data_IF_912879559573
#
_entry.id   IF_912879559573
#
_cell.length_a   1.000
_cell.length_b   1.000
_cell.length_c   1.000
_cell.angle_alpha   90.00
_cell.angle_beta   90.00
_cell.angle_gamma   90.00
#
_symmetry.space_group_name_H-M   'P 1'
#
loop_
_entity.id
_entity.type
_entity.pdbx_description
1 polymer ?
#
# COMPACT_ATOMS: atom_id res chain seq x y z
N UNK A 1 -14.18 68.60 15.48
CA UNK A 1 -15.26 68.29 15.04
C UNK A 1 -15.92 66.97 15.59
N UNK A 2 -16.66 67.10 15.63
CA UNK A 2 -18.13 65.86 16.94
C UNK A 2 -17.30 64.81 16.56
N UNK A 3 -17.00 64.10 17.46
CA UNK A 3 -18.53 62.80 18.28
C UNK A 3 -18.91 62.06 17.17
N UNK A 4 -19.60 60.93 16.89
CA UNK A 4 -19.95 60.20 18.61
C UNK A 4 -20.31 58.36 18.52
N UNK A 5 -20.12 57.91 18.87
CA UNK A 5 -21.11 56.47 19.57
C UNK A 5 -21.54 55.22 18.38
N UNK A 6 -22.04 54.14 18.42
CA UNK A 6 -22.91 53.29 19.37
C UNK A 6 -22.60 52.15 19.27
N UNK A 7 -22.34 50.92 20.58
CA UNK A 7 -23.61 50.15 21.03
C UNK A 7 -23.52 49.09 19.71
N UNK A 8 -24.39 48.17 20.04
CA UNK A 8 -24.45 46.87 21.67
C UNK A 8 -25.07 45.82 20.44
N UNK A 9 -24.77 44.88 21.46
CA UNK A 9 -25.57 43.67 21.92
C UNK A 9 -26.49 43.21 21.47
N UNK A 10 -26.31 41.03 21.08
CA UNK A 10 -27.17 40.41 21.75
C UNK A 10 -28.67 40.07 21.64
N UNK A 11 -28.96 39.09 20.91
CA UNK A 11 -30.64 38.52 21.54
C UNK A 11 -30.47 37.07 20.21
N UNK A 12 -29.92 35.72 20.81
CA UNK A 12 -30.53 34.88 21.30
C UNK A 12 -32.27 34.15 20.43
N UNK A 13 -32.19 33.20 19.50
CA UNK A 13 -33.79 32.66 19.26
C UNK A 13 -33.40 31.19 19.23
N UNK A 14 -34.49 30.19 20.17
CA UNK A 14 -34.54 28.86 20.27
C UNK A 14 -35.80 28.58 20.13
N UNK A 15 -36.42 27.89 19.71
CA UNK A 15 -37.25 26.97 18.80
C UNK A 15 -38.50 27.50 17.59
N UNK A 16 -38.90 27.11 16.84
CA UNK A 16 -40.05 26.03 17.44
C UNK A 16 -39.96 24.88 15.95
N UNK A 17 -39.98 23.39 16.56
CA UNK A 17 -40.99 22.46 16.03
C UNK A 17 -41.57 22.11 14.47
N UNK A 18 -41.10 21.29 13.82
CA UNK A 18 -41.67 20.66 12.88
C UNK A 18 -41.69 19.22 12.95
N UNK A 19 -42.43 18.27 13.73
CA UNK A 19 -42.64 16.84 14.39
C UNK A 19 -43.71 15.93 13.10
N UNK A 20 -42.75 14.95 12.02
CA UNK A 20 -43.74 13.77 11.78
C UNK A 20 -43.06 12.59 12.49
N UNK A 21 -44.22 11.70 12.47
CA UNK A 21 -43.62 10.67 13.13
C UNK A 21 -43.98 9.35 12.16
N UNK A 22 -43.11 8.05 12.09
CA UNK A 22 -43.37 6.83 12.01
C UNK A 22 -42.50 5.70 11.14
N UNK A 23 -41.75 5.22 12.07
CA UNK A 23 -41.14 4.36 11.63
C UNK A 23 -41.52 3.01 10.39
N UNK A 24 -41.06 2.15 10.26
CA UNK A 24 -39.79 0.99 10.57
C UNK A 24 -38.78 0.44 9.75
N UNK A 25 -37.37 0.39 10.42
CA UNK A 25 -36.62 -0.32 10.41
C UNK A 25 -36.78 -1.66 8.86
N UNK A 26 -35.11 -1.10 8.36
CA UNK A 26 -34.48 -2.38 7.68
C UNK A 26 -33.32 -2.23 8.16
N UNK A 27 -33.06 -3.48 8.77
CA UNK A 27 -31.31 -3.93 8.79
C UNK A 27 -31.29 -4.26 7.53
N UNK A 28 -30.08 -3.50 7.10
CA UNK A 28 -29.53 -4.29 5.89
C UNK A 28 -27.98 -5.25 6.43
N UNK A 29 -28.05 -6.17 6.81
CA UNK A 29 -27.56 -7.08 7.20
C UNK A 29 -26.46 -7.13 5.29
N UNK A 30 -26.07 -6.36 5.20
CA UNK A 30 -25.11 -6.56 4.37
C UNK A 30 -23.79 -7.56 4.39
N UNK A 31 -23.93 -9.37 4.04
CA UNK A 31 -22.78 -10.07 4.12
C UNK A 31 -22.39 -10.22 2.98
N UNK A 32 -21.00 -9.23 2.57
CA UNK A 32 -20.22 -9.26 1.30
C UNK A 32 -19.63 -9.91 1.87
N UNK A 33 -20.09 -10.76 0.43
CA UNK A 33 -19.35 -11.80 -0.37
C UNK A 33 -17.65 -11.69 -0.33
N UNK A 34 -16.34 -12.49 0.02
CA UNK A 34 -15.42 -12.12 -0.56
C UNK A 34 -15.26 -11.63 -2.24
N UNK A 35 -14.20 -10.17 -2.36
CA UNK A 35 -14.47 -10.28 -3.78
C UNK A 35 -13.89 -11.30 -4.83
N UNK A 36 -14.34 -11.28 -6.23
CA UNK A 36 -14.02 -12.01 -7.27
C UNK A 36 -12.71 -12.56 -6.22
N UNK A 37 -11.55 -11.37 -7.07
CA UNK A 37 -10.20 -11.45 -6.80
C UNK A 37 -9.98 -12.62 -5.71
N UNK A 38 -9.79 -12.84 -4.28
CA UNK A 38 -10.55 -13.30 -3.43
C UNK A 38 -10.47 -15.32 -3.65
N UNK A 39 -11.27 -15.46 -4.67
CA UNK A 39 -11.66 -16.37 -5.64
C UNK A 39 -10.53 -16.88 -6.34
N UNK A 40 -10.41 -16.37 -6.99
CA UNK A 40 -9.39 -16.45 -8.06
C UNK A 40 -8.33 -17.17 -8.01
N UNK A 41 -7.66 -16.59 -6.64
CA UNK A 41 -5.98 -17.20 -5.80
C UNK A 41 -6.10 -18.27 -5.29
N UNK A 42 -7.47 -19.34 -4.97
CA UNK A 42 -8.11 -19.93 -4.68
C UNK A 42 -8.13 -21.59 -5.52
N UNK A 43 -8.92 -20.83 -7.07
CA UNK A 43 -8.46 -21.78 -8.28
C UNK A 43 -7.00 -22.13 -9.01
N UNK A 44 -6.23 -21.47 -8.50
CA UNK A 44 -4.93 -21.64 -8.85
C UNK A 44 -4.15 -23.01 -8.24
N UNK A 45 -4.90 -23.11 -7.38
CA UNK A 45 -4.21 -24.53 -6.23
C UNK A 45 -5.17 -25.72 -6.38
N UNK A 46 -6.31 -26.14 -7.40
CA UNK A 46 -6.71 -27.13 -7.10
C UNK A 46 -5.74 -28.06 -8.50
N UNK A 47 -5.61 -29.49 -8.32
CA UNK A 47 -5.50 -30.15 -9.82
C UNK A 47 -6.94 -30.13 -10.16
N UNK A 48 -6.40 -29.84 -11.47
CA UNK A 48 -7.81 -30.17 -12.62
C UNK A 48 -7.99 -31.21 -12.85
N UNK A 49 -9.07 -31.13 -12.73
CA UNK A 49 -10.67 -32.34 -12.81
C UNK A 49 -10.05 -32.62 -14.45
N UNK A 50 -9.88 -33.84 -15.31
CA UNK A 50 -10.17 -34.30 -16.42
C UNK A 50 -10.63 -33.74 -17.65
N UNK A 51 -9.95 -33.39 -19.05
CA UNK A 51 -10.56 -33.75 -20.21
C UNK A 51 -9.16 -33.70 -20.80
N UNK A 52 -9.44 -34.88 -21.33
CA UNK A 52 -8.56 -36.31 -21.98
C UNK A 52 -8.37 -35.84 -23.70
N UNK A 53 -7.37 -36.47 -24.65
CA UNK A 53 -6.25 -35.85 -24.35
C UNK A 53 -5.46 -35.68 -25.84
N UNK A 54 -4.51 -34.57 -25.85
CA UNK A 54 -3.77 -34.49 -26.82
C UNK A 54 -2.31 -34.69 -26.12
N UNK A 55 -1.84 -35.71 -27.09
CA UNK A 55 -0.08 -35.83 -26.67
C UNK A 55 1.21 -35.22 -26.70
N UNK A 56 1.53 -35.24 -25.68
CA UNK A 56 2.98 -34.12 -25.28
C UNK A 56 3.28 -35.54 -24.18
N UNK A 57 5.01 -36.25 -25.02
CA UNK A 57 5.70 -37.10 -24.47
C UNK A 57 6.34 -36.04 -23.56
N UNK A 58 6.67 -35.67 -22.00
CA UNK A 58 8.11 -36.26 -21.28
C UNK A 58 7.99 -36.41 -20.40
N UNK A 59 8.56 -37.56 -19.35
CA UNK A 59 8.70 -37.46 -18.44
C UNK A 59 9.51 -37.09 -17.16
N UNK A 60 9.18 -36.14 -15.99
CA UNK A 60 9.79 -36.00 -14.69
C UNK A 60 9.20 -36.78 -13.36
N UNK A 61 9.75 -37.87 -12.97
CA UNK A 61 8.88 -38.65 -11.92
C UNK A 61 8.71 -38.06 -10.62
N UNK A 62 7.89 -37.25 -10.08
CA UNK A 62 7.81 -37.05 -8.50
C UNK A 62 8.06 -38.16 -7.60
N UNK A 63 8.92 -38.61 -6.54
CA UNK A 63 9.10 -39.58 -5.90
C UNK A 63 8.46 -39.09 -4.43
N UNK A 64 7.56 -39.67 -3.95
CA UNK A 64 6.50 -39.96 -2.70
C UNK A 64 7.37 -40.53 -1.79
N UNK A 65 8.23 -40.00 -0.73
CA UNK A 65 8.39 -40.52 0.47
C UNK A 65 6.96 -40.75 1.80
N UNK A 66 7.25 -41.83 1.63
CA UNK A 66 5.80 -42.05 3.01
C UNK A 66 6.17 -41.93 4.30
N UNK A 67 5.96 -40.70 5.11
CA UNK A 67 6.15 -40.73 6.69
C UNK A 67 5.05 -41.27 7.59
N UNK A 68 4.86 -42.37 8.00
CA UNK A 68 4.02 -43.29 8.60
C UNK A 68 4.23 -42.33 10.08
N UNK A 69 3.53 -42.05 10.87
CA UNK A 69 2.89 -42.47 12.36
C UNK A 69 1.46 -42.05 12.75
N UNK A 70 0.65 -42.58 13.39
CA UNK A 70 -0.53 -42.18 13.81
C UNK A 70 -0.21 -42.17 15.11
N UNK A 71 -1.28 -41.81 16.05
CA UNK A 71 -2.11 -41.43 17.05
C UNK A 71 -2.28 -40.65 17.73
N UNK A 72 -2.88 -39.65 17.70
CA UNK A 72 -3.57 -39.11 18.85
C UNK A 72 -4.22 -37.16 18.97
N UNK A 73 -5.85 -37.94 17.86
CA UNK A 73 -7.07 -36.98 18.26
C UNK A 73 -6.60 -34.97 18.83
N UNK A 74 -6.39 -34.33 17.47
CA UNK A 74 -6.59 -33.24 17.51
C UNK A 74 -6.27 -32.56 15.97
N UNK A 75 -7.64 -32.58 15.00
CA UNK A 75 -7.08 -32.42 13.22
C UNK A 75 -6.68 -30.79 13.54
N UNK A 76 -5.27 -30.29 13.61
CA UNK A 76 -5.09 -29.54 13.45
C UNK A 76 -4.84 -28.92 11.33
N UNK A 77 -5.42 -28.65 10.47
CA UNK A 77 -4.98 -29.11 9.55
C UNK A 77 -3.27 -28.64 9.26
N UNK A 78 -2.94 -29.31 8.85
CA UNK A 78 -1.28 -29.49 8.67
C UNK A 78 -0.70 -28.44 7.72
N UNK A 79 0.09 -27.46 7.66
CA UNK A 79 0.14 -27.01 6.87
C UNK A 79 0.47 -27.51 5.53
N UNK A 80 0.50 -26.58 4.62
CA UNK A 80 0.82 -27.13 2.97
C UNK A 80 2.26 -27.49 3.48
N UNK A 81 2.77 -28.77 2.46
CA UNK A 81 4.20 -28.78 2.39
C UNK A 81 5.24 -27.70 1.59
N UNK A 82 5.91 -27.13 2.29
CA UNK A 82 6.86 -26.40 1.46
C UNK A 82 7.13 -26.51 0.14
N UNK A 83 6.92 -26.22 -0.86
CA UNK A 83 6.81 -26.41 -2.30
C UNK A 83 7.70 -25.89 -2.28
N UNK A 84 9.22 -27.32 -1.93
CA UNK A 84 10.95 -26.62 -2.91
C UNK A 84 10.19 -26.15 -4.23
N UNK A 85 10.66 -24.57 -4.18
CA UNK A 85 10.61 -24.12 -5.78
C UNK A 85 11.85 -24.55 -6.69
N UNK A 86 12.24 -25.79 -7.07
CA UNK A 86 13.02 -26.10 -7.68
C UNK A 86 12.49 -25.82 -9.16
N UNK A 87 12.86 -24.74 -9.86
CA UNK A 87 12.75 -24.45 -11.21
C UNK A 87 11.33 -23.64 -11.33
N UNK A 88 11.23 -22.82 -11.48
CA UNK A 88 10.24 -21.71 -11.98
C UNK A 88 10.38 -21.63 -13.56
N UNK A 89 9.46 -22.12 -14.22
CA UNK A 89 9.33 -22.39 -15.10
C UNK A 89 10.38 -21.03 -15.89
N UNK A 90 11.19 -20.92 -17.21
CA UNK A 90 11.84 -19.51 -17.55
C UNK A 90 10.55 -19.03 -18.73
N UNK A 91 10.69 -18.09 -18.47
CA UNK A 91 9.36 -16.86 -18.80
C UNK A 91 9.38 -16.80 -20.31
N UNK A 92 8.68 -17.04 -20.88
CA UNK A 92 8.33 -16.90 -22.62
C UNK A 92 9.36 -16.06 -23.38
N UNK A 93 9.63 -14.89 -22.92
CA UNK A 93 9.98 -13.54 -23.18
C UNK A 93 11.64 -13.92 -23.29
N UNK A 94 12.47 -15.12 -22.31
CA UNK A 94 13.65 -15.36 -22.14
C UNK A 94 14.27 -15.99 -23.33
N UNK A 95 13.25 -17.29 -23.58
CA UNK A 95 13.52 -18.03 -24.51
C UNK A 95 13.65 -17.29 -25.93
N UNK A 96 13.06 -16.06 -26.37
CA UNK A 96 12.77 -15.25 -27.31
C UNK A 96 13.75 -14.87 -27.58
N UNK A 97 14.83 -13.54 -26.27
CA UNK A 97 15.56 -12.54 -26.25
C UNK A 97 16.73 -13.69 -26.61
N UNK A 98 16.91 -14.50 -25.79
CA UNK A 98 18.51 -15.78 -25.87
C UNK A 98 18.87 -16.31 -27.75
N UNK A 99 16.99 -16.49 -28.02
CA UNK A 99 16.93 -16.99 -29.55
C UNK A 99 17.11 -15.54 -30.63
N UNK A 100 17.23 -14.18 -30.03
CA UNK A 100 17.85 -12.98 -30.72
C UNK A 100 18.86 -12.79 -30.95
N UNK A 101 20.18 -13.42 -29.73
CA UNK A 101 21.38 -13.28 -29.96
C UNK A 101 21.56 -11.83 -28.95
N UNK A 102 20.62 -11.68 -28.19
CA UNK A 102 20.48 -10.77 -27.56
C UNK A 102 21.57 -10.75 -26.18
N UNK A 103 22.77 -10.20 -25.77
CA UNK A 103 23.42 -10.22 -24.91
C UNK A 103 22.44 -10.46 -23.47
N UNK A 104 21.94 -11.49 -23.21
CA UNK A 104 20.79 -11.96 -22.35
C UNK A 104 20.81 -13.07 -20.92
N UNK A 105 21.64 -12.01 -19.90
CA UNK A 105 21.79 -13.43 -19.01
C UNK A 105 20.74 -13.91 -18.52
N UNK A 106 20.51 -15.40 -18.44
CA UNK A 106 19.13 -16.05 -17.92
C UNK A 106 18.75 -16.11 -16.51
N UNK A 107 19.62 -15.64 -15.68
CA UNK A 107 19.26 -15.99 -14.34
C UNK A 107 19.01 -14.44 -13.53
N UNK A 108 17.77 -14.02 -13.84
CA UNK A 108 17.34 -13.05 -12.74
C UNK A 108 16.97 -14.38 -11.18
N UNK A 109 18.36 -13.88 -10.49
CA UNK A 109 18.71 -15.29 -9.74
C UNK A 109 19.16 -16.12 -9.81
N UNK A 110 20.91 -15.97 -9.19
CA UNK A 110 21.66 -17.14 -9.31
C UNK A 110 23.22 -16.34 -9.26
N UNK A 111 24.06 -15.58 -9.84
CA UNK A 111 25.09 -15.27 -9.70
C UNK A 111 26.10 -15.05 -8.51
N UNK A 112 25.16 -14.07 -8.21
CA UNK A 112 25.23 -13.81 -6.85
C UNK A 112 24.22 -14.08 -5.66
N UNK A 113 22.98 -14.31 -5.62
CA UNK A 113 22.16 -14.56 -5.12
C UNK A 113 22.50 -16.12 -3.75
N UNK A 114 22.59 -15.82 -2.90
CA UNK A 114 22.82 -17.10 -1.46
C UNK A 114 21.65 -17.33 -1.39
N UNK A 115 21.61 -18.86 -0.82
CA UNK A 115 20.50 -19.07 -0.84
C UNK A 115 19.06 -18.66 0.15
N UNK A 116 19.95 -17.77 1.30
CA UNK A 116 19.58 -17.38 2.57
C UNK A 116 18.51 -15.72 1.85
N UNK A 117 18.70 -15.70 0.85
CA UNK A 117 19.57 -14.54 0.81
C UNK A 117 17.44 -14.00 -0.26
N UNK A 118 17.25 -15.19 -0.63
CA UNK A 118 16.05 -15.38 -1.63
C UNK A 118 15.37 -16.29 -0.68
N UNK A 119 15.61 -16.40 0.90
CA UNK A 119 14.33 -16.75 1.87
C UNK A 119 14.16 -15.48 2.46
N UNK A 120 15.04 -14.66 2.49
CA UNK A 120 14.73 -13.02 3.52
C UNK A 120 13.75 -12.38 2.29
N UNK A 121 13.83 -12.55 1.08
CA UNK A 121 12.59 -12.19 0.16
C UNK A 121 11.10 -13.09 0.52
N UNK A 122 10.88 -13.83 0.42
CA UNK A 122 9.99 -15.14 0.72
C UNK A 122 9.28 -14.52 2.31
N UNK A 123 10.34 -14.55 2.82
CA UNK A 123 9.88 -13.96 4.60
C UNK A 123 9.55 -12.32 4.64
N UNK A 124 10.06 -11.95 4.56
CA UNK A 124 9.52 -10.52 4.11
C UNK A 124 8.54 -10.10 3.65
N UNK A 125 7.95 -10.56 2.49
CA UNK A 125 6.86 -10.55 1.80
C UNK A 125 5.48 -10.93 2.62
N UNK A 126 6.04 -12.15 3.32
CA UNK A 126 5.05 -12.43 4.38
C UNK A 126 4.50 -12.05 5.79
N UNK A 127 5.75 -11.20 6.23
CA UNK A 127 5.56 -10.10 6.64
C UNK A 127 4.89 -8.98 7.21
N UNK A 128 5.05 -8.00 5.05
CA UNK A 128 4.35 -7.44 5.21
C UNK A 128 2.77 -7.62 4.82
N UNK A 129 2.68 -8.86 4.79
CA UNK A 129 0.55 -8.86 4.64
C UNK A 129 0.65 -9.27 5.68
N UNK A 130 1.55 -10.00 6.67
CA UNK A 130 0.73 -9.74 7.91
C UNK A 130 0.81 -8.35 8.50
N UNK A 131 1.76 -7.55 8.10
CA UNK A 131 1.79 -6.10 8.90
C UNK A 131 0.21 -5.47 8.37
N UNK A 132 0.29 -5.86 6.69
CA UNK A 132 -0.92 -4.92 6.17
C UNK A 132 -2.63 -5.55 6.58
N UNK A 133 -2.62 -6.90 6.80
CA UNK A 133 -3.76 -7.41 7.65
C UNK A 133 -4.14 -6.95 8.75
N UNK A 134 -2.89 -6.55 9.91
CA UNK A 134 -2.75 -6.33 10.93
C UNK A 134 -3.50 -4.92 11.23
N UNK A 135 -2.89 -4.02 9.84
CA UNK A 135 -2.95 -2.68 10.10
C UNK A 135 -4.82 -2.17 9.73
N UNK A 136 -5.37 -3.36 8.95
CA UNK A 136 -7.03 -3.08 8.45
C UNK A 136 -7.89 -4.22 9.62
N UNK A 137 -6.85 -5.07 10.39
CA UNK A 137 -7.78 -5.28 11.45
C UNK A 137 -7.97 -4.41 12.95
N UNK A 138 -7.21 -3.53 12.87
CA UNK A 138 -7.07 -2.45 14.04
C UNK A 138 -8.08 -1.44 13.56
N UNK A 139 -7.70 -0.93 12.46
CA UNK A 139 -8.92 0.15 11.67
C UNK A 139 -10.60 -0.98 12.23
N UNK A 140 -10.56 -1.51 12.01
CA UNK A 140 -11.98 -2.49 12.90
C UNK A 140 -13.23 -2.24 12.20
N UNK A 141 -14.43 -1.97 12.39
CA UNK A 141 -15.89 -1.88 11.69
C UNK A 141 -16.41 -0.40 11.84
N UNK A 142 -15.73 0.37 12.64
CA UNK A 142 -15.88 1.59 13.16
C UNK A 142 -15.49 2.47 12.32
N UNK A 143 -16.30 2.93 11.22
CA UNK A 143 -16.04 3.87 10.22
C UNK A 143 -15.14 5.54 9.89
N UNK A 144 -14.78 5.63 9.26
CA UNK A 144 -13.86 6.94 9.29
C UNK A 144 -15.06 8.14 9.27
N UNK A 145 -14.50 9.08 9.80
CA UNK A 145 -15.01 10.17 9.79
C UNK A 145 -16.01 10.85 8.44
N UNK A 146 -16.87 11.40 8.91
CA UNK A 146 -17.74 11.41 7.45
C UNK A 146 -17.05 12.87 7.08
N UNK A 147 -16.48 13.69 6.87
CA UNK A 147 -16.13 14.79 7.20
C UNK A 147 -15.94 15.08 5.85
N UNK A 148 -15.91 15.42 4.50
CA UNK A 148 -15.80 15.47 3.18
C UNK A 148 -14.43 15.34 2.92
N UNK A 149 -13.29 16.35 3.67
CA UNK A 149 -12.07 16.02 3.65
C UNK A 149 -11.52 14.69 4.04
N UNK A 150 -12.19 14.08 5.26
CA UNK A 150 -11.72 12.79 5.37
C UNK A 150 -12.21 11.63 4.43
N UNK A 151 -13.49 11.79 3.84
CA UNK A 151 -13.44 11.10 2.66
C UNK A 151 -12.44 10.71 1.53
N UNK A 152 -12.19 11.80 0.98
CA UNK A 152 -10.90 11.76 -0.15
C UNK A 152 -9.47 11.95 0.50
N UNK A 153 -9.25 12.31 1.69
CA UNK A 153 -7.95 11.45 2.61
C UNK A 153 -7.73 9.99 2.19
N UNK A 154 -9.21 9.31 2.95
CA UNK A 154 -9.40 7.85 3.43
C UNK A 154 -9.41 7.22 1.99
N UNK A 155 -10.09 7.93 0.33
CA UNK A 155 -9.74 6.97 -0.64
C UNK A 155 -8.29 6.96 -1.08
N UNK A 156 -7.41 7.87 -1.01
CA UNK A 156 -6.23 7.60 -1.05
C UNK A 156 -5.19 7.37 -0.40
N UNK A 157 -5.76 7.41 1.13
CA UNK A 157 -5.13 5.95 1.93
C UNK A 157 -5.23 4.77 1.21
N UNK A 158 -6.45 4.44 0.89
CA UNK A 158 -6.83 2.91 0.30
C UNK A 158 -6.10 2.41 -1.58
N UNK A 159 -6.14 3.90 -2.15
CA UNK A 159 -5.30 4.04 -3.24
C UNK A 159 -3.51 3.45 -2.74
N UNK A 160 -3.38 4.17 -1.86
CA UNK A 160 -1.87 4.17 -1.29
C UNK A 160 -1.52 2.30 -0.85
N UNK A 161 -2.42 1.60 -0.25
CA UNK A 161 -2.67 0.43 0.19
C UNK A 161 -2.45 -0.50 -1.20
N UNK A 162 -3.36 0.16 -1.96
CA UNK A 162 -3.22 -0.70 -3.63
C UNK A 162 -2.35 -1.15 -3.76
N UNK A 163 -1.58 0.43 -4.21
CA UNK A 163 -0.28 0.52 -4.92
C UNK A 163 0.58 -0.34 -4.17
N UNK A 164 0.52 -0.51 -2.25
CA UNK A 164 1.60 -1.36 -1.99
C UNK A 164 1.10 -2.95 -2.44
N UNK A 165 -0.03 -3.42 -2.09
CA UNK A 165 -0.31 -4.57 -2.62
C UNK A 165 0.16 -4.95 -3.65
N UNK A 166 0.04 -4.24 -4.85
CA UNK A 166 0.62 -4.65 -6.41
C UNK A 166 2.05 -4.56 -6.11
N UNK A 167 2.66 -3.68 -5.42
CA UNK A 167 4.41 -4.12 -5.34
C UNK A 167 4.81 -5.41 -5.06
N UNK A 168 4.14 -6.07 -4.01
CA UNK A 168 4.27 -7.16 -3.41
C UNK A 168 4.12 -8.32 -4.38
N UNK A 169 2.85 -8.33 -5.12
CA UNK A 169 2.62 -8.87 -6.23
C UNK A 169 3.72 -8.89 -7.15
N UNK A 170 4.08 -7.64 -7.30
CA UNK A 170 5.27 -7.55 -8.63
C UNK A 170 6.62 -8.35 -8.03
N UNK A 171 7.11 -8.35 -6.74
CA UNK A 171 8.45 -8.61 -6.13
C UNK A 171 8.62 -10.09 -6.30
N UNK A 172 7.17 -11.08 -5.64
CA UNK A 172 6.91 -11.99 -5.61
C UNK A 172 6.95 -12.51 -7.10
N UNK A 173 6.11 -11.80 -8.18
CA UNK A 173 7.20 -12.42 -9.89
C UNK A 173 8.15 -12.32 -10.36
N UNK A 174 9.10 -11.56 -9.76
CA UNK A 174 10.31 -11.36 -10.02
C UNK A 174 10.24 -9.84 -11.36
N UNK A 175 9.39 -8.99 -11.07
CA UNK A 175 9.00 -7.74 -11.43
C UNK A 175 9.67 -6.85 -10.65
N UNK A 176 10.39 -7.03 -10.56
CA UNK A 176 11.34 -5.51 -9.56
C UNK A 176 11.28 -4.17 -9.91
N UNK A 177 11.48 -4.00 -11.33
CA UNK A 177 11.33 -2.82 -12.45
C UNK A 177 10.21 -1.87 -12.22
N UNK A 178 9.01 -2.77 -12.19
CA UNK A 178 7.87 -2.13 -12.59
C UNK A 178 7.40 -2.05 -11.02
N UNK A 179 7.63 -3.10 -10.04
CA UNK A 179 7.68 -2.40 -8.49
C UNK A 179 8.06 -1.02 -8.04
N UNK A 180 9.16 -0.40 -8.50
CA UNK A 180 9.89 0.80 -8.64
C UNK A 180 8.56 1.31 -8.90
N UNK A 181 8.30 1.40 -10.01
CA UNK A 181 7.61 2.87 -10.08
C UNK A 181 6.18 2.50 -9.58
N UNK A 182 5.50 1.21 -8.78
CA UNK A 182 4.41 1.21 -8.19
C UNK A 182 4.72 1.84 -6.89
N UNK A 183 5.69 1.76 -5.90
CA UNK A 183 6.58 2.69 -5.25
C UNK A 183 6.69 3.94 -5.26
N UNK A 184 6.44 4.85 -6.54
CA UNK A 184 6.61 6.20 -6.75
C UNK A 184 4.81 6.24 -6.79
N UNK A 185 4.02 5.99 -7.12
CA UNK A 185 2.24 5.96 -7.14
C UNK A 185 2.03 5.74 -5.83
N UNK A 186 2.30 4.72 -5.47
CA UNK A 186 2.46 4.82 -3.42
C UNK A 186 2.51 5.87 -3.02
N UNK A 187 3.78 6.60 -3.04
CA UNK A 187 4.36 7.76 -2.31
C UNK A 187 3.67 8.97 -2.88
N UNK A 188 3.09 9.21 -3.78
CA UNK A 188 2.27 9.85 -4.15
C UNK A 188 0.86 9.89 -4.04
N UNK A 189 0.15 9.00 -3.79
CA UNK A 189 -1.03 8.60 -3.13
C UNK A 189 -0.95 9.10 -1.56
N UNK A 190 -0.06 8.93 -0.45
CA UNK A 190 0.03 9.11 0.73
C UNK A 190 0.35 10.35 0.96
N UNK A 191 1.37 10.96 0.05
CA UNK A 191 1.42 12.58 -0.05
C UNK A 191 0.19 13.29 -0.18
N UNK A 192 -0.69 12.51 -1.05
CA UNK A 192 -2.08 13.41 -1.56
C UNK A 192 -2.98 13.20 -0.52
N UNK A 193 -3.33 12.00 0.57
CA UNK A 193 -4.06 11.78 1.29
C UNK A 193 -3.43 12.71 2.59
N UNK A 194 -2.23 12.97 2.74
CA UNK A 194 -1.83 14.21 4.36
C UNK A 194 -2.08 15.34 3.56
N UNK A 195 -2.13 15.97 2.41
CA UNK A 195 -1.92 17.03 1.62
C UNK A 195 -3.62 17.62 1.84
N UNK A 196 -4.13 15.88 1.44
CA UNK A 196 -5.68 16.40 1.76
C UNK A 196 -6.22 17.09 3.01
N UNK A 197 -5.65 15.70 3.87
CA UNK A 197 -6.54 15.78 5.13
C UNK A 197 -5.86 17.59 5.89
N UNK A 198 -4.42 18.10 5.95
CA UNK A 198 -3.93 18.93 6.24
C UNK A 198 -4.16 20.30 5.48
N UNK A 199 -3.97 20.87 4.22
CA UNK A 199 -3.38 21.13 3.72
C UNK A 199 -4.26 21.84 2.74
N UNK A 200 -5.08 21.25 1.77
CA UNK A 200 -6.15 20.99 1.00
C UNK A 200 -7.13 22.30 0.59
N UNK A 201 -7.29 23.27 -0.31
CA UNK A 201 -8.44 24.25 0.03
C UNK A 201 -9.73 23.08 0.24
N UNK A 202 -10.45 23.78 1.04
CA UNK A 202 -11.94 24.04 0.03
C UNK A 202 -12.22 23.06 -0.68
N UNK A 203 -11.97 24.38 -1.90
CA UNK A 203 -12.63 24.15 -3.24
C UNK A 203 -12.06 22.77 -3.96
N UNK A 204 -10.91 22.33 -3.48
CA UNK A 204 -10.37 21.34 -4.32
C UNK A 204 -11.04 20.07 -3.45
N UNK A 205 -11.21 20.13 -2.23
CA UNK A 205 -11.80 18.60 -1.15
C UNK A 205 -13.61 18.76 -2.63
N UNK A 206 -14.21 19.79 -2.43
CA UNK A 206 -15.17 19.96 -3.24
C UNK A 206 -15.45 19.38 -4.37
N UNK A 207 -14.46 19.59 -5.44
CA UNK A 207 -13.92 19.34 -6.87
C UNK A 207 -13.62 17.71 -6.45
N UNK A 208 -12.48 17.16 -6.05
CA UNK A 208 -12.68 15.83 -5.56
C UNK A 208 -13.52 14.68 -5.55
N UNK A 209 -15.24 15.39 -4.69
CA UNK A 209 -15.95 14.37 -4.37
C UNK A 209 -17.00 14.59 -5.62
N UNK A 210 -16.97 15.55 -6.24
CA UNK A 210 -17.54 15.93 -7.67
C UNK A 210 -17.67 14.03 -8.25
N UNK A 211 -18.91 13.63 -8.80
CA UNK A 211 -19.03 12.78 -10.18
C UNK A 211 -18.09 12.99 -11.08
N UNK A 212 -17.59 11.38 -11.32
CA UNK A 212 -16.53 11.80 -12.80
C UNK A 212 -17.30 12.01 -13.83
N UNK A 213 -17.07 13.45 -14.56
CA UNK A 213 -17.67 14.07 -15.52
C UNK A 213 -16.56 14.29 -16.40
N UNK A 214 -16.53 14.54 -17.88
CA UNK A 214 -15.69 15.29 -18.65
C UNK A 214 -14.85 16.69 -18.22
N UNK A 215 -16.24 17.32 -17.83
CA UNK A 215 -15.80 18.46 -17.24
C UNK A 215 -15.12 18.66 -15.72
N UNK A 216 -15.52 17.56 -14.89
CA UNK A 216 -15.21 17.68 -13.60
C UNK A 216 -13.51 17.21 -13.88
N UNK A 217 -13.19 16.16 -14.37
CA UNK A 217 -12.15 15.75 -15.08
C UNK A 217 -11.12 16.86 -15.49
N UNK A 218 -11.63 17.66 -16.17
CA UNK A 218 -10.83 18.52 -17.22
C UNK A 218 -10.61 19.80 -15.61
N UNK A 219 -11.78 20.24 -15.08
CA UNK A 219 -11.35 21.22 -14.11
C UNK A 219 -10.23 20.37 -12.82
N UNK A 220 -9.86 18.95 -12.66
CA UNK A 220 -8.94 18.62 -11.76
C UNK A 220 -7.51 18.15 -12.61
N UNK A 221 -7.37 18.65 -13.62
CA UNK A 221 -6.38 18.88 -14.93
C UNK A 221 -5.07 19.65 -13.52
N UNK A 222 -5.28 20.74 -12.53
CA UNK A 222 -4.60 21.61 -12.23
C UNK A 222 -4.06 20.89 -10.21
N UNK A 223 -4.44 19.62 -10.36
CA UNK A 223 -4.19 19.39 -8.96
C UNK A 223 -2.16 19.39 -8.90
N UNK A 224 -2.13 19.78 -6.88
CA UNK A 224 -0.44 19.74 -6.96
C UNK A 224 0.25 18.21 -7.47
N UNK A 225 1.45 18.96 -7.61
CA UNK A 225 2.65 18.04 -8.12
C UNK A 225 3.21 17.94 -6.54
N UNK A 226 3.77 16.47 -6.20
CA UNK A 226 4.55 16.27 -5.07
C UNK A 226 5.53 17.42 -3.74
N UNK A 227 6.09 18.11 -4.97
CA UNK A 227 6.84 19.25 -4.57
C UNK A 227 5.95 20.52 -3.69
N UNK A 228 4.57 20.71 -4.44
CA UNK A 228 3.69 21.75 -3.81
C UNK A 228 2.92 21.41 -2.79
N UNK A 229 2.56 19.90 -2.78
CA UNK A 229 2.18 19.30 -1.66
C UNK A 229 2.73 19.19 -0.62
N UNK A 230 3.89 18.92 -0.76
CA UNK A 230 5.17 19.52 0.44
C UNK A 230 5.65 20.49 0.92
N UNK A 231 5.46 21.40 0.20
CA UNK A 231 4.95 22.85 0.36
C UNK A 231 4.17 23.32 1.09
N UNK A 232 2.99 22.60 1.06
CA UNK A 232 1.70 22.98 1.70
C UNK A 232 1.63 21.97 3.04
N UNK A 233 1.85 20.77 3.42
CA UNK A 233 2.15 20.25 4.16
C UNK A 233 3.00 21.07 5.43
N UNK A 234 4.44 21.43 4.80
CA UNK A 234 4.89 22.24 5.37
C UNK A 234 4.87 23.58 5.98
N UNK A 235 4.03 24.41 5.54
CA UNK A 235 2.92 25.53 6.21
C UNK A 235 1.83 25.11 6.80
N UNK A 236 1.47 23.40 6.93
CA UNK A 236 0.45 23.08 7.90
C UNK A 236 1.01 22.39 9.00
N UNK A 237 2.10 22.32 9.55
CA UNK A 237 2.21 22.21 10.25
C UNK A 237 2.49 22.61 12.07
N UNK A 238 1.72 21.79 12.81
CA UNK A 238 0.76 22.17 13.87
C UNK A 238 0.77 21.03 15.35
N UNK A 239 -0.28 21.80 15.99
CA UNK A 239 -0.18 20.60 17.21
C UNK A 239 -1.07 19.85 16.60
N UNK A 240 -1.55 18.48 17.99
CA UNK A 240 -2.57 17.75 17.62
C UNK A 240 -3.65 18.21 16.76
N UNK A 241 -4.64 18.02 16.18
CA UNK A 241 -5.56 18.30 15.67
C UNK A 241 -5.82 19.78 15.18
N UNK A 242 -5.13 20.37 14.78
CA UNK A 242 -4.25 21.71 13.89
C UNK A 242 -3.75 21.94 12.46
N UNK A 243 -2.90 20.65 12.69
CA UNK A 243 -1.97 20.56 11.27
C UNK A 243 -1.20 19.28 11.63
N UNK A 244 -0.44 18.99 10.55
CA UNK A 244 0.36 17.59 10.22
C UNK A 244 1.42 17.55 11.78
N UNK A 245 1.95 16.71 12.59
CA UNK A 245 3.02 16.31 13.06
C UNK A 245 4.39 16.57 12.37
N UNK A 246 5.16 17.74 12.98
CA UNK A 246 6.60 17.80 12.47
C UNK A 246 7.49 16.54 11.83
N UNK A 247 7.28 15.52 12.78
CA UNK A 247 7.96 13.83 12.83
C UNK A 247 6.91 13.55 11.43
N UNK A 248 5.95 13.81 11.14
CA UNK A 248 5.24 12.64 9.99
C UNK A 248 5.44 13.58 8.92
N UNK A 249 5.70 15.02 8.65
CA UNK A 249 6.27 15.91 7.77
C UNK A 249 7.96 15.74 7.29
N UNK A 250 8.36 15.57 8.19
CA UNK A 250 10.03 15.20 8.66
C UNK A 250 10.31 13.49 7.60
N UNK A 251 9.54 12.72 7.65
CA UNK A 251 9.15 11.16 7.46
C UNK A 251 9.31 11.76 5.87
N UNK A 252 7.67 12.32 5.26
CA UNK A 252 7.49 12.54 3.80
C UNK A 252 8.45 13.32 3.02
N UNK A 253 9.33 14.29 3.96
CA UNK A 253 10.61 14.88 3.85
C UNK A 253 11.37 13.81 3.25
N UNK A 254 11.90 13.22 4.10
CA UNK A 254 13.25 12.84 3.90
C UNK A 254 13.30 11.47 3.11
N UNK A 255 12.24 10.74 2.97
CA UNK A 255 11.36 9.31 1.96
C UNK A 255 11.47 10.13 0.56
N UNK A 256 11.34 11.49 0.35
CA UNK A 256 11.18 12.29 -0.92
C UNK A 256 12.92 11.99 -1.42
N UNK A 257 13.31 13.05 -0.31
CA UNK A 257 14.87 13.50 -0.86
C UNK A 257 15.86 12.14 -0.86
N UNK A 258 15.33 10.98 -0.52
CA UNK A 258 16.34 10.04 -0.73
C UNK A 258 15.98 9.15 -1.89
N UNK A 259 14.91 9.09 -2.07
CA UNK A 259 14.13 8.14 -3.64
C UNK A 259 13.24 8.44 -4.52
N UNK A 260 13.69 9.74 -4.48
CA UNK A 260 12.94 10.52 -5.61
C UNK A 260 13.67 10.24 -7.13
N UNK A 261 14.66 10.92 -7.01
CA UNK A 261 15.42 10.77 -8.05
C UNK A 261 15.59 9.25 -9.05
N UNK A 262 15.80 8.52 -8.00
CA UNK A 262 15.86 6.71 -8.55
C UNK A 262 14.71 6.47 -9.00
N UNK A 263 13.19 7.30 -8.27
CA UNK A 263 11.98 6.49 -9.07
C UNK A 263 11.65 7.39 -10.28
N UNK A 264 12.37 8.45 -10.59
CA UNK A 264 11.90 9.02 -11.51
C UNK A 264 12.84 8.17 -12.90
N UNK A 265 13.77 7.54 -12.29
CA UNK A 265 14.44 6.73 -13.38
C UNK A 265 13.75 5.81 -14.15
N UNK A 266 12.91 5.00 -13.34
CA UNK A 266 12.11 3.76 -13.01
C UNK A 266 11.04 4.38 -14.13
N UNK A 267 10.22 5.18 -13.62
CA UNK A 267 8.75 5.66 -14.12
C UNK A 267 8.85 6.15 -15.57
N UNK A 268 10.20 6.75 -15.89
CA UNK A 268 10.42 7.40 -17.65
C UNK A 268 11.15 6.88 -18.16
N UNK A 269 11.80 5.47 -17.79
CA UNK A 269 12.37 4.50 -18.84
C UNK A 269 14.06 4.97 -19.15
N UNK A 270 14.80 5.93 -17.84
CA UNK A 270 15.85 6.59 -17.72
C UNK A 270 16.98 5.13 -17.55
N UNK A 271 17.87 5.60 -17.18
CA UNK A 271 18.85 4.57 -16.79
C UNK A 271 19.08 3.29 -16.26
N UNK A 272 18.29 3.94 -14.80
CA UNK A 272 17.70 2.37 -13.99
C UNK A 272 17.18 1.35 -14.61
N UNK A 273 16.10 1.53 -15.10
CA UNK A 273 15.04 0.29 -15.72
C UNK A 273 15.97 -0.48 -16.52
N UNK A 274 16.50 0.24 -17.51
CA UNK A 274 17.72 -0.31 -18.43
C UNK A 274 18.84 -1.63 -18.03
N UNK A 275 19.68 -0.64 -17.58
CA UNK A 275 20.26 -1.29 -16.57
C UNK A 275 20.25 -2.22 -15.84
N UNK A 276 19.00 -2.43 -15.18
CA UNK A 276 18.73 -4.00 -14.16
C UNK A 276 18.01 -4.53 -15.20
N UNK A 277 17.55 -4.08 -16.30
CA UNK A 277 17.11 -5.29 -17.09
C UNK A 277 18.38 -6.08 -18.03
N UNK A 278 19.38 -5.16 -18.25
CA UNK A 278 20.30 -5.79 -18.80
C UNK A 278 21.41 -6.68 -18.05
N UNK A 279 21.95 -5.95 -16.58
CA UNK A 279 22.53 -6.44 -15.28
C UNK A 279 21.48 -7.84 -14.24
N UNK A 280 20.33 -7.55 -14.64
CA UNK A 280 19.39 -7.86 -13.97
C UNK A 280 19.10 -6.99 -12.20
N UNK A 281 18.00 -7.17 -11.47
CA UNK A 281 17.92 -6.83 -10.56
C UNK A 281 19.10 -7.22 -9.00
N UNK A 282 19.54 -6.54 -8.95
CA UNK A 282 20.09 -6.37 -7.23
C UNK A 282 18.91 -7.20 -5.90
N UNK A 283 19.03 -8.32 -5.44
CA UNK A 283 18.21 -9.05 -4.96
C UNK A 283 18.30 -7.88 -3.14
N UNK A 284 19.17 -7.47 -2.97
CA UNK A 284 19.46 -6.28 -1.76
C UNK A 284 18.44 -4.67 -2.01
N UNK A 285 18.51 -4.25 -3.11
CA UNK A 285 18.02 -3.43 -3.81
C UNK A 285 16.05 -3.93 -4.05
N UNK A 286 15.86 -4.77 -3.86
CA UNK A 286 14.01 -5.28 -4.35
C UNK A 286 13.38 -5.34 -2.85
N UNK A 287 14.70 -6.19 -1.87
CA UNK A 287 14.63 -5.74 -0.45
C UNK A 287 14.21 -4.90 -0.12
N UNK A 288 15.06 -3.31 -0.25
CA UNK A 288 15.26 -2.61 0.45
C UNK A 288 13.61 -1.48 -0.35
N UNK A 289 13.53 -1.97 -1.30
CA UNK A 289 12.14 -1.55 -2.28
C UNK A 289 11.13 -2.51 -1.09
N UNK A 290 10.70 -3.24 -0.78
CA UNK A 290 9.87 -3.93 -0.49
C UNK A 290 9.85 -3.31 1.13
N UNK A 291 11.07 -3.12 1.89
CA UNK A 291 11.13 -2.69 2.68
C UNK A 291 10.42 -1.27 3.30
N UNK A 292 10.64 -0.21 2.16
CA UNK A 292 10.37 1.15 1.78
C UNK A 292 9.07 1.16 1.59
N UNK A 293 8.50 0.43 1.24
CA UNK A 293 6.66 0.22 0.38
C UNK A 293 5.87 0.06 1.97
N UNK A 294 6.60 -1.11 2.59
CA UNK A 294 5.88 -1.42 3.56
C UNK A 294 6.41 0.29 4.98
N UNK A 295 7.46 0.67 5.00
CA UNK A 295 7.23 2.24 5.79
C UNK A 295 6.32 2.80 5.20
N UNK A 296 6.19 3.59 4.01
CA UNK A 296 4.94 3.94 3.74
C UNK A 296 3.36 3.70 3.86
N UNK A 297 3.71 1.71 4.18
CA UNK A 297 2.06 1.49 4.43
C UNK A 297 2.24 2.14 5.43
N UNK A 298 2.77 2.02 7.26
CA UNK A 298 2.93 2.39 8.38
C UNK A 298 2.42 3.59 8.20
N UNK A 299 3.34 4.89 7.36
CA UNK A 299 2.11 5.86 7.75
C UNK A 299 1.22 6.05 7.19
N UNK A 300 0.36 5.53 6.18
CA UNK A 300 -0.92 5.00 5.26
C UNK A 300 -1.69 4.53 6.48
N UNK A 301 -1.12 3.70 7.42
CA UNK A 301 -1.93 2.77 8.32
C UNK A 301 -2.14 4.39 9.74
N UNK A 302 -1.23 4.52 9.84
CA UNK A 302 -1.37 6.04 10.83
C UNK A 302 -2.15 6.93 10.72
N UNK A 303 -2.08 7.37 9.51
CA UNK A 303 -3.13 8.25 8.64
C UNK A 303 -4.33 7.59 8.78
N UNK A 304 -4.80 6.65 8.42
CA UNK A 304 -5.81 5.75 8.30
C UNK A 304 -6.33 5.55 9.73
N UNK A 305 -5.35 5.57 10.88
CA UNK A 305 -5.86 5.79 11.99
C UNK A 305 -6.54 7.12 12.89
N UNK A 306 -5.49 7.85 12.27
CA UNK A 306 -6.41 9.99 12.29
C UNK A 306 -7.77 10.08 11.84
N UNK A 307 -7.91 9.59 10.90
CA UNK A 307 -8.94 9.51 10.28
C UNK A 307 -10.48 8.82 10.66
N UNK A 308 -10.12 8.27 11.86
CA UNK A 308 -11.10 7.40 12.50
C UNK A 308 -11.65 8.34 13.66
N UNK A 309 -10.70 9.17 14.37
CA UNK A 309 -10.37 10.19 15.38
C UNK A 309 -10.94 9.65 16.75
N UNK A 310 -10.60 8.19 16.57
CA UNK A 310 -10.02 7.48 18.06
C UNK A 310 -9.01 6.71 18.30
N UNK A 311 -8.57 8.00 19.40
CA UNK A 311 -7.27 7.66 19.58
C UNK A 311 -6.69 6.62 20.15
N UNK A 312 -7.40 5.70 20.46
CA UNK A 312 -6.87 4.13 21.00
C UNK A 312 -6.51 3.79 19.77
N UNK A 313 -7.32 3.63 18.61
CA UNK A 313 -6.97 2.62 17.04
C UNK A 313 -5.66 3.85 16.75
N UNK A 314 -5.15 5.14 17.09
CA UNK A 314 -4.06 5.95 16.98
C UNK A 314 -3.02 4.79 17.74
N UNK A 315 -3.32 5.09 18.93
CA UNK A 315 -2.54 4.31 19.94
C UNK A 315 -2.07 3.02 19.53
N UNK A 316 -2.89 1.97 18.78
CA UNK A 316 -2.74 0.66 18.90
C UNK A 316 -2.07 1.11 17.55
N UNK A 317 -2.52 1.70 16.64
CA UNK A 317 -1.70 1.41 15.48
C UNK A 317 0.36 1.79 15.49
N UNK A 318 0.62 3.04 16.54
CA UNK A 318 1.63 3.02 16.67
C UNK A 318 2.63 1.96 16.75
N UNK A 319 1.63 0.78 17.22
CA UNK A 319 2.56 -0.49 17.79
C UNK A 319 3.13 -1.15 16.42
N UNK A 320 2.43 -1.26 15.62
CA UNK A 320 3.25 -1.71 14.36
C UNK A 320 4.31 -1.42 13.72
N UNK A 321 5.08 -0.72 13.99
CA UNK A 321 6.17 -0.23 13.68
C UNK A 321 7.49 -1.25 14.56
N UNK A 322 7.22 -1.11 15.70
CA UNK A 322 7.76 -1.67 16.61
C UNK A 322 7.72 -3.43 16.61
N UNK A 323 6.63 -4.17 16.02
CA UNK A 323 5.85 -5.33 16.04
C UNK A 323 6.46 -5.81 14.82
N UNK A 324 6.63 -4.96 13.90
CA UNK A 324 7.10 -5.69 12.54
C UNK A 324 8.25 -5.06 11.79
N UNK A 325 9.22 -4.26 12.54
CA UNK A 325 10.85 -3.91 12.64
C UNK A 325 11.29 -4.76 11.50
N UNK A 326 11.12 -5.98 11.67
CA UNK A 326 11.57 -7.10 10.79
C UNK A 326 11.65 -6.93 9.91
N UNK A 327 10.67 -6.31 9.20
CA UNK A 327 10.32 -6.23 7.23
C UNK A 327 10.27 -4.78 7.36
N UNK A 328 10.59 -3.77 7.79
CA UNK A 328 10.43 -2.26 7.80
C UNK A 328 11.96 -1.76 7.57
N UNK A 329 12.49 -0.61 6.76
CA UNK A 329 13.55 0.30 6.75
C UNK A 329 13.78 0.29 8.25
N UNK A 330 15.45 0.28 8.30
CA UNK A 330 16.13 0.75 9.71
C UNK A 330 15.59 2.29 9.72
N UNK A 331 15.12 2.37 11.08
CA UNK A 331 15.14 3.48 11.64
C UNK A 331 16.42 4.17 11.43
N UNK A 332 16.90 5.62 10.96
CA UNK A 332 18.23 6.27 11.10
C UNK A 332 18.22 6.51 12.59
N UNK A 333 18.83 6.25 13.15
CA UNK A 333 19.36 6.74 14.73
C UNK A 333 19.72 8.02 13.90
N UNK A 334 18.71 9.14 15.05
CA UNK A 334 19.13 10.64 15.09
C UNK A 334 20.12 10.59 15.95
N UNK A 335 21.34 10.65 15.18
CA UNK A 335 22.99 10.89 15.64
C UNK A 335 22.79 12.33 15.71
N UNK A 336 23.06 12.92 16.73
CA UNK A 336 23.14 13.57 17.45
C UNK A 336 23.75 14.92 16.69
N UNK A 337 23.26 15.59 15.76
CA UNK A 337 23.83 17.39 15.38
C UNK A 337 24.07 17.85 17.01
N UNK A 338 25.46 17.50 17.18
CA UNK A 338 26.08 18.43 18.54
C UNK A 338 26.70 19.39 17.32
#
# INVERSE_FOLDING_TARGET
MRKQNHTSRQDSLIDTVGRASGRPGLLVTSTLAPPLWAQMVSEACLPSRRVAPATVTAFGKCREVPGRHALGGLLFKASPPICECSQMPTPEPVALLSKLGWPYHPWMVTASVQPGDSLDIARTLARSDQMHERILELLGKEGFHGAPRSQVATGMCFVAMEHAQGLRSLIALALANSAVGLMRIQFEALMRAAWLLYAAPEATIVKLLSPLTLDSEKAAKNLPGVNEMLEGLRKSIGGPGEGIPASAYEMLAHFKDVTWSAMNSFVHGGIHPLRRFEEGFPLPLALQILRNSNGLVTMTGMLLAVLTGNSLIASAMSRIQPDFSDCLPDLQDRESEG
#
